data_IF_063064691861
#
_entry.id   IF_063064691861
#
_cell.length_a   1.000
_cell.length_b   1.000
_cell.length_c   1.000
_cell.angle_alpha   90.00
_cell.angle_beta   90.00
_cell.angle_gamma   90.00
#
_symmetry.space_group_name_H-M   'P 1'
#
loop_
_entity.id
_entity.type
_entity.pdbx_description
1 polymer ?
#
# COMPACT_ATOMS: atom_id res chain seq x y z
N UNK A 1 -11.83 -9.66 21.42
CA UNK A 1 -10.45 -9.44 22.04
C UNK A 1 -9.68 -8.78 20.78
N UNK A 2 -9.55 -7.48 21.51
CA UNK A 2 -8.79 -6.56 20.39
C UNK A 2 -7.21 -7.03 20.30
N UNK A 3 -6.77 -7.43 18.87
CA UNK A 3 -5.42 -7.55 18.46
C UNK A 3 -5.04 -6.87 17.93
N UNK A 4 -4.04 -5.79 18.25
CA UNK A 4 -3.34 -4.96 17.30
C UNK A 4 -1.29 -4.81 17.97
N UNK A 5 -1.18 -3.87 17.13
CA UNK A 5 0.15 -3.75 17.28
C UNK A 5 0.71 -3.18 18.55
N UNK A 6 -0.01 -2.47 19.58
CA UNK A 6 -0.11 -1.94 20.73
C UNK A 6 -0.41 -2.87 21.83
N UNK A 7 -1.07 -3.99 21.51
CA UNK A 7 -1.57 -4.93 22.46
C UNK A 7 -2.46 -5.92 22.66
N UNK A 8 -2.80 -6.83 23.24
CA UNK A 8 -3.78 -7.94 22.65
C UNK A 8 -4.50 -7.59 24.10
N UNK A 9 -5.51 -7.14 23.83
CA UNK A 9 -6.87 -6.30 25.22
C UNK A 9 -8.12 -6.90 24.65
N UNK A 10 -8.71 -7.19 25.95
CA UNK A 10 -10.12 -7.13 25.79
C UNK A 10 -11.19 -6.00 26.81
N UNK A 11 -11.86 -5.67 25.55
CA UNK A 11 -12.49 -3.94 26.03
C UNK A 11 -13.65 -4.20 24.85
N UNK A 12 -14.58 -3.18 25.02
CA UNK A 12 -15.25 -2.65 24.16
C UNK A 12 -15.05 -1.42 23.34
N UNK A 13 -15.09 -1.40 22.12
CA UNK A 13 -15.46 -0.50 21.31
C UNK A 13 -16.36 0.24 20.39
N UNK A 14 -16.10 1.98 21.00
CA UNK A 14 -17.35 2.43 20.61
C UNK A 14 -17.07 3.06 19.04
N UNK A 15 -17.69 3.25 18.19
CA UNK A 15 -17.66 3.97 17.20
C UNK A 15 -18.92 5.48 16.76
N UNK A 16 -17.99 6.65 16.45
CA UNK A 16 -19.21 7.36 16.16
C UNK A 16 -18.62 8.26 14.77
N UNK A 17 -19.92 8.21 14.35
CA UNK A 17 -19.45 9.83 13.02
C UNK A 17 -18.05 8.87 12.16
N UNK A 18 -18.48 7.25 12.12
CA UNK A 18 -17.45 6.82 11.13
C UNK A 18 -15.99 7.00 11.63
N UNK A 19 -15.82 7.04 12.73
CA UNK A 19 -14.43 6.84 13.72
C UNK A 19 -14.46 5.81 15.09
N UNK A 20 -13.70 5.25 14.96
CA UNK A 20 -12.58 5.07 16.07
C UNK A 20 -13.27 6.38 17.35
N UNK A 21 -14.31 5.97 18.19
CA UNK A 21 -14.53 6.93 19.50
C UNK A 21 -13.93 6.32 20.72
N UNK A 22 -14.11 5.57 21.54
CA UNK A 22 -13.02 5.16 22.41
C UNK A 22 -12.93 3.57 22.27
N UNK A 23 -11.94 2.88 22.95
CA UNK A 23 -12.07 1.55 23.42
C UNK A 23 -11.83 1.68 25.07
N UNK A 24 -12.62 1.06 25.91
CA UNK A 24 -13.23 0.55 26.93
C UNK A 24 -14.10 -0.14 27.92
N UNK A 25 -15.01 0.35 28.02
CA UNK A 25 -15.89 -0.43 29.07
C UNK A 25 -17.14 1.07 28.58
N UNK A 26 -18.19 -0.09 27.94
CA UNK A 26 -19.54 0.11 27.37
C UNK A 26 -20.30 0.52 28.19
N UNK A 27 -21.78 0.90 28.60
CA UNK A 27 -22.87 0.74 29.08
C UNK A 27 -23.72 2.30 29.29
N UNK A 28 -24.85 1.98 30.72
CA UNK A 28 -25.32 3.26 30.78
C UNK A 28 -24.49 3.52 32.14
N UNK A 29 -24.28 5.18 31.88
CA UNK A 29 -23.63 5.77 33.20
C UNK A 29 -24.47 5.61 34.39
N UNK A 30 -25.83 5.71 34.29
CA UNK A 30 -26.89 5.91 35.36
C UNK A 30 -27.23 4.70 36.22
N UNK A 31 -26.48 3.63 35.68
CA UNK A 31 -26.66 2.62 36.79
C UNK A 31 -25.37 1.50 36.85
N UNK A 32 -24.22 1.84 36.06
CA UNK A 32 -23.38 1.19 35.90
C UNK A 32 -21.83 1.97 36.32
N UNK A 33 -20.82 1.16 37.42
CA UNK A 33 -19.17 2.14 37.32
C UNK A 33 -19.04 2.17 35.91
N UNK A 34 -18.03 3.08 36.11
CA UNK A 34 -16.77 3.33 35.43
C UNK A 34 -16.87 3.21 33.53
N UNK A 35 -18.37 3.84 33.25
CA UNK A 35 -18.47 4.00 32.25
C UNK A 35 -17.96 5.03 31.23
N UNK A 36 -17.18 4.03 30.11
CA UNK A 36 -16.26 5.75 28.97
C UNK A 36 -17.11 5.41 27.50
N UNK A 37 -18.09 4.73 27.27
CA UNK A 37 -18.83 4.53 25.93
C UNK A 37 -20.15 4.58 26.06
N UNK A 38 -20.98 5.65 26.29
CA UNK A 38 -21.96 5.77 26.78
C UNK A 38 -22.96 5.09 25.73
N UNK A 39 -23.72 4.26 25.95
CA UNK A 39 -25.75 3.41 24.67
C UNK A 39 -26.53 3.83 25.02
N UNK A 40 -26.73 4.71 24.08
CA UNK A 40 -28.39 4.93 24.55
C UNK A 40 -29.36 5.03 23.05
N UNK A 41 -30.35 5.33 22.55
CA UNK A 41 -31.31 4.71 21.65
C UNK A 41 -30.76 4.86 20.52
N UNK A 42 -29.84 5.53 20.41
CA UNK A 42 -29.04 5.41 18.64
C UNK A 42 -28.23 4.89 18.58
N UNK A 43 -28.18 3.85 19.49
CA UNK A 43 -26.56 3.09 19.59
C UNK A 43 -26.88 1.64 18.91
N UNK A 44 -26.40 1.14 17.93
CA UNK A 44 -26.58 -0.41 17.54
C UNK A 44 -25.51 -1.01 18.09
N UNK A 45 -25.60 -2.53 18.01
CA UNK A 45 -24.88 -3.29 18.87
C UNK A 45 -24.23 -5.04 17.97
N UNK A 46 -22.82 -4.12 18.08
CA UNK A 46 -22.04 -6.03 17.25
C UNK A 46 -21.56 -6.65 18.39
N UNK A 47 -22.30 -8.04 18.51
CA UNK A 47 -21.75 -9.03 19.23
C UNK A 47 -20.42 -9.49 19.39
N UNK A 48 -19.45 -8.96 19.92
CA UNK A 48 -17.59 -9.55 19.91
C UNK A 48 -17.31 -10.51 20.94
N UNK A 49 -18.18 -11.06 21.66
CA UNK A 49 -17.47 -11.85 22.40
C UNK A 49 -17.25 -13.65 21.53
N UNK A 50 -15.82 -13.86 22.37
CA UNK A 50 -15.38 -15.13 21.53
C UNK A 50 -14.67 -14.74 19.74
N UNK A 51 -15.02 -13.50 19.79
CA UNK A 51 -14.08 -13.09 18.33
C UNK A 51 -13.54 -12.24 18.51
N UNK A 52 -12.25 -12.14 17.71
CA UNK A 52 -11.28 -11.05 17.49
C UNK A 52 -11.75 -10.42 16.58
N UNK A 53 -10.69 -9.29 16.65
CA UNK A 53 -11.66 -7.81 16.03
C UNK A 53 -9.65 -7.39 16.16
N UNK A 54 -9.36 -7.07 14.87
CA UNK A 54 -8.01 -6.26 13.92
C UNK A 54 -8.74 -5.12 13.64
N UNK A 55 -7.29 -4.43 13.03
CA UNK A 55 -7.63 -3.24 11.97
C UNK A 55 -7.72 -3.83 10.41
N UNK A 56 -8.31 -3.26 9.66
CA UNK A 56 -7.95 -3.34 8.44
C UNK A 56 -6.63 -3.33 7.67
N UNK A 57 -6.75 -4.41 6.80
CA UNK A 57 -5.41 -4.84 5.86
C UNK A 57 -5.30 -3.31 5.27
N UNK A 58 -3.93 -3.31 4.79
CA UNK A 58 -3.63 -2.26 3.98
C UNK A 58 -3.05 -3.24 2.75
N UNK A 59 -3.30 -2.96 1.69
CA UNK A 59 -1.98 -3.50 0.42
C UNK A 59 -1.60 -2.57 -0.25
N UNK A 60 -0.01 -2.63 -0.32
CA UNK A 60 0.12 -1.40 -0.83
C UNK A 60 1.00 -1.54 -2.06
N UNK A 61 0.42 -2.77 -3.02
CA UNK A 61 1.32 -3.02 -3.84
C UNK A 61 0.48 -3.54 -5.12
N UNK A 62 -0.76 -2.88 -5.13
CA UNK A 62 -2.31 -3.42 -6.42
C UNK A 62 -1.76 -3.27 -7.39
N UNK A 63 -1.74 -4.18 -8.81
CA UNK A 63 -2.11 -3.79 -9.80
C UNK A 63 -3.51 -3.53 -10.13
N UNK A 64 -3.93 -2.64 -10.62
CA UNK A 64 -5.49 -2.16 -11.13
C UNK A 64 -5.94 -2.80 -12.54
N UNK A 65 -5.72 -3.94 -12.55
CA UNK A 65 -5.90 -4.93 -13.99
C UNK A 65 -7.32 -5.57 -13.73
N UNK A 66 -8.26 -5.57 -12.98
CA UNK A 66 -9.39 -5.56 -13.15
C UNK A 66 -10.16 -5.09 -11.35
N UNK A 67 -11.37 -4.79 -11.26
CA UNK A 67 -12.13 -3.78 -10.13
C UNK A 67 -12.83 -5.14 -9.37
N UNK A 68 -13.09 -6.20 -10.11
CA UNK A 68 -13.14 -7.46 -9.07
C UNK A 68 -12.20 -7.87 -7.84
N UNK A 69 -10.92 -7.54 -7.96
CA UNK A 69 -9.98 -7.35 -7.14
C UNK A 69 -10.08 -6.67 -5.41
N UNK A 70 -10.73 -5.87 -5.97
CA UNK A 70 -11.38 -4.86 -4.57
C UNK A 70 -12.30 -5.91 -3.50
N UNK A 71 -12.98 -6.40 -4.55
CA UNK A 71 -14.33 -7.72 -3.68
C UNK A 71 -13.12 -8.81 -2.59
N UNK A 72 -12.24 -9.39 -3.52
CA UNK A 72 -11.49 -10.05 -3.28
C UNK A 72 -10.21 -9.69 -1.87
N UNK A 73 -9.76 -9.13 -2.03
CA UNK A 73 -9.00 -7.96 -1.14
C UNK A 73 -10.12 -7.93 0.13
N UNK A 74 -10.81 -7.16 -0.19
CA UNK A 74 -12.50 -7.33 1.03
C UNK A 74 -12.53 -8.25 1.48
N UNK A 75 -13.11 -9.33 1.03
CA UNK A 75 -13.09 -10.72 1.78
C UNK A 75 -12.33 -11.16 2.59
N UNK A 76 -10.93 -10.81 1.85
CA UNK A 76 -9.77 -11.42 3.12
C UNK A 76 -8.97 -10.53 4.57
N UNK A 77 -10.07 -9.55 3.99
CA UNK A 77 -10.32 -8.48 5.38
C UNK A 77 -9.10 -7.28 4.93
N UNK A 78 -8.83 -6.93 4.00
CA UNK A 78 -7.98 -5.92 3.30
C UNK A 78 -9.35 -5.08 3.01
N UNK A 79 -8.81 -3.57 3.60
CA UNK A 79 -9.77 -2.38 3.79
C UNK A 79 -9.18 -1.02 2.65
N UNK A 80 -7.96 -1.35 2.29
CA UNK A 80 -7.45 -0.42 1.76
C UNK A 80 -6.28 -0.89 0.56
N UNK A 81 -6.18 -0.45 -0.65
CA UNK A 81 -5.66 -0.64 -1.98
C UNK A 81 -4.63 0.01 -2.16
N UNK A 82 -3.61 0.74 -2.09
CA UNK A 82 -2.62 1.22 -3.09
C UNK A 82 -1.83 0.53 -3.63
N UNK A 83 -2.14 1.29 -5.23
CA UNK A 83 -1.24 0.27 -6.31
C UNK A 83 -1.57 1.60 -7.55
N UNK A 84 -1.46 1.12 -8.74
CA UNK A 84 -1.64 2.08 -10.00
C UNK A 84 -2.01 0.58 -10.74
N UNK A 85 -2.70 1.52 -12.26
CA UNK A 85 -2.99 0.86 -13.49
C UNK A 85 -4.64 1.24 -13.92
N UNK A 86 -4.73 0.81 -15.15
CA UNK A 86 -5.59 1.03 -16.38
C UNK A 86 -6.23 0.22 -16.68
N UNK A 87 -6.44 -1.12 -15.95
CA UNK A 87 -7.40 -1.97 -16.24
C UNK A 87 -6.51 -3.23 -17.23
N UNK A 88 -6.78 -4.17 -17.94
CA UNK A 88 -6.27 -5.20 -18.10
C UNK A 88 -5.48 -4.66 -19.86
N UNK A 89 -4.15 -3.64 -19.29
CA UNK A 89 -3.43 -2.92 -20.49
C UNK A 89 -2.06 -3.73 -20.04
N UNK A 90 -0.77 -4.07 -21.02
CA UNK A 90 0.05 -4.55 -21.08
C UNK A 90 0.63 -3.70 -19.83
N UNK A 91 1.13 -2.69 -19.42
CA UNK A 91 1.28 -1.31 -19.09
C UNK A 91 1.21 -1.67 -17.20
N UNK A 92 -0.28 -2.14 -16.97
CA UNK A 92 -0.83 -2.90 -15.93
C UNK A 92 -0.48 -3.99 -15.47
N UNK A 93 -0.05 -4.87 -16.37
CA UNK A 93 -0.04 -6.04 -15.91
C UNK A 93 1.19 -6.30 -15.48
N UNK A 94 2.27 -5.32 -16.01
CA UNK A 94 4.12 -5.61 -15.71
C UNK A 94 3.66 -4.30 -14.83
N UNK A 95 3.23 -3.49 -14.49
CA UNK A 95 3.05 -2.16 -13.16
C UNK A 95 2.40 -1.82 -12.78
N UNK A 96 2.66 -1.27 -11.96
CA UNK A 96 1.79 -0.26 -10.54
C UNK A 96 1.57 0.78 -11.16
N UNK A 97 1.35 1.33 -12.44
CA UNK A 97 1.56 2.44 -12.41
C UNK A 97 -0.12 3.25 -13.36
N UNK A 98 -0.55 4.13 -12.99
CA UNK A 98 -1.86 4.85 -13.61
C UNK A 98 -1.44 6.08 -14.53
N UNK A 99 -0.90 6.22 -15.65
CA UNK A 99 0.05 6.89 -16.35
C UNK A 99 -0.55 8.52 -16.89
N UNK A 100 -0.35 9.48 -16.39
CA UNK A 100 -0.58 10.67 -16.91
C UNK A 100 -1.92 11.06 -16.32
N UNK A 101 -2.92 12.43 -16.08
CA UNK A 101 -3.85 12.93 -15.93
C UNK A 101 -4.83 12.54 -16.09
N UNK A 102 -5.03 12.22 -17.52
CA UNK A 102 -6.65 11.65 -18.29
C UNK A 102 -6.73 10.17 -17.31
N UNK A 103 -5.79 9.56 -17.19
CA UNK A 103 -6.28 8.05 -16.95
C UNK A 103 -5.90 8.31 -15.23
N UNK A 104 -5.41 9.45 -14.49
CA UNK A 104 -5.63 9.11 -13.30
C UNK A 104 -6.77 9.58 -12.47
N UNK A 105 -7.18 10.67 -13.42
CA UNK A 105 -8.91 11.47 -13.03
C UNK A 105 -10.04 10.26 -13.64
N UNK A 106 -9.77 9.41 -14.72
CA UNK A 106 -10.66 7.98 -14.57
C UNK A 106 -10.56 6.71 -14.03
N UNK A 107 -9.73 6.77 -13.30
CA UNK A 107 -9.40 5.61 -11.90
C UNK A 107 -9.77 6.43 -11.15
N UNK A 108 -9.41 7.56 -10.27
CA UNK A 108 -10.31 8.37 -9.25
C UNK A 108 -11.82 8.18 -9.43
N UNK A 109 -12.62 8.20 -10.87
CA UNK A 109 -14.03 8.42 -10.99
C UNK A 109 -14.65 6.94 -10.62
N UNK A 110 -13.89 6.09 -11.24
CA UNK A 110 -13.99 4.56 -11.05
C UNK A 110 -13.75 3.81 -9.76
N UNK A 111 -13.06 4.59 -8.84
CA UNK A 111 -12.88 4.10 -7.66
C UNK A 111 -13.78 4.85 -6.56
N UNK A 112 -15.19 5.54 -6.87
CA UNK A 112 -16.33 5.58 -6.17
C UNK A 112 -17.04 4.34 -6.35
N UNK A 113 -17.01 3.36 -7.17
CA UNK A 113 -17.83 2.16 -7.65
C UNK A 113 -16.97 1.07 -6.38
N UNK A 114 -15.82 0.86 -5.73
CA UNK A 114 -15.22 0.20 -4.99
C UNK A 114 -15.31 0.42 -3.39
N UNK A 115 -15.99 -0.82 -3.10
CA UNK A 115 -15.87 -0.43 -1.76
C UNK A 115 -14.81 -0.46 -0.72
N UNK A 116 -13.74 -0.18 -0.94
CA UNK A 116 -12.22 -0.03 -0.62
C UNK A 116 -11.77 1.39 -0.50
N UNK A 117 -10.81 1.66 0.42
CA UNK A 117 -10.00 3.06 0.06
C UNK A 117 -9.11 2.87 -0.59
N UNK A 118 -8.94 3.50 -2.12
CA UNK A 118 -8.24 3.98 -2.94
C UNK A 118 -6.86 4.66 -2.90
N UNK A 119 -5.54 4.28 -2.94
CA UNK A 119 -4.68 5.95 -3.33
C UNK A 119 -4.15 5.34 -4.37
N UNK A 120 -3.67 6.21 -5.69
CA UNK A 120 -3.43 5.83 -6.75
C UNK A 120 -1.80 6.17 -7.00
N UNK A 121 -1.04 5.26 -7.70
CA UNK A 121 0.74 5.44 -7.90
C UNK A 121 0.56 5.90 -9.31
N UNK A 122 1.52 7.38 -9.63
CA UNK A 122 1.89 7.85 -10.75
C UNK A 122 2.87 6.79 -11.85
N UNK A 123 3.19 7.07 -12.62
CA UNK A 123 4.41 6.80 -13.56
C UNK A 123 5.86 7.92 -13.25
N UNK A 124 6.45 7.35 -12.36
CA UNK A 124 7.74 7.65 -11.93
C UNK A 124 8.67 7.64 -13.02
N UNK A 125 9.02 6.98 -14.18
CA UNK A 125 9.93 6.91 -14.68
C UNK A 125 9.95 8.00 -16.08
N UNK A 126 10.83 9.04 -15.67
CA UNK A 126 11.06 10.01 -16.53
C UNK A 126 12.20 11.13 -16.12
N UNK A 127 13.07 11.54 -16.74
CA UNK A 127 13.81 12.58 -16.12
C UNK A 127 13.96 13.71 -16.55
N UNK A 128 12.39 14.83 -16.48
CA UNK A 128 11.78 16.14 -16.60
C UNK A 128 10.77 16.18 -15.34
N UNK A 129 11.19 16.66 -14.26
CA UNK A 129 10.08 16.63 -13.18
C UNK A 129 9.02 17.42 -13.78
N UNK A 130 8.79 18.19 -14.25
CA UNK A 130 7.23 18.80 -14.66
C UNK A 130 6.17 17.83 -15.03
N UNK A 131 6.21 16.60 -15.79
CA UNK A 131 6.09 15.60 -16.31
C UNK A 131 5.20 14.94 -14.73
N UNK A 132 5.96 14.82 -13.78
CA UNK A 132 5.45 14.04 -12.71
C UNK A 132 5.22 14.96 -11.54
N UNK A 133 5.09 16.20 -11.79
CA UNK A 133 4.78 17.15 -10.84
C UNK A 133 2.77 17.03 -11.64
N UNK A 134 2.73 17.31 -12.77
CA UNK A 134 1.71 17.20 -13.51
C UNK A 134 0.71 15.95 -12.81
N UNK A 135 1.00 14.73 -12.70
CA UNK A 135 0.69 13.67 -11.68
C UNK A 135 0.02 13.45 -10.87
N UNK A 136 1.28 14.07 -10.34
CA UNK A 136 0.75 14.46 -8.39
C UNK A 136 -0.35 15.83 -8.87
N UNK A 137 -0.66 16.45 -9.21
CA UNK A 137 -1.45 17.52 -9.28
C UNK A 137 -3.28 16.90 -9.69
N UNK A 138 -2.80 15.83 -10.37
CA UNK A 138 -4.41 15.06 -10.90
C UNK A 138 -4.46 14.26 -9.87
N UNK A 139 -3.73 14.11 -8.63
CA UNK A 139 -4.55 13.40 -7.44
C UNK A 139 -3.69 11.51 -7.28
N UNK A 140 -2.63 11.01 -8.01
CA UNK A 140 -1.64 10.38 -7.05
C UNK A 140 -1.00 10.86 -6.10
N UNK A 141 -1.11 9.60 -5.09
CA UNK A 141 -0.31 9.73 -3.46
C UNK A 141 1.44 9.53 -3.16
N UNK A 142 1.72 8.76 -4.95
CA UNK A 142 3.05 8.53 -4.77
C UNK A 142 3.42 8.30 -6.11
N UNK A 143 4.29 7.82 -6.42
CA UNK A 143 5.15 7.37 -8.02
C UNK A 143 5.55 5.97 -8.01
N UNK A 144 5.48 5.24 -9.15
CA UNK A 144 6.20 4.15 -9.19
C UNK A 144 7.03 4.31 -10.34
N UNK A 145 8.45 3.83 -9.75
CA UNK A 145 9.09 3.45 -10.54
C UNK A 145 9.45 2.30 -10.78
N UNK A 146 9.56 1.64 -12.33
CA UNK A 146 9.39 0.43 -12.98
C UNK A 146 10.59 0.45 -13.91
N UNK A 147 11.48 -1.08 -13.92
CA UNK A 147 12.56 -1.45 -14.81
C UNK A 147 11.76 -1.55 -16.40
N UNK A 148 10.91 -2.23 -16.68
CA UNK A 148 9.95 -1.90 -17.70
C UNK A 148 9.72 -0.23 -18.41
N UNK A 149 9.98 0.23 -17.33
CA UNK A 149 9.71 1.73 -17.65
C UNK A 149 11.03 2.10 -17.95
N UNK A 150 12.56 1.89 -17.60
CA UNK A 150 13.75 2.03 -17.05
C UNK A 150 13.68 3.05 -16.14
N UNK A 151 14.56 1.83 -14.64
CA UNK A 151 14.60 2.43 -13.34
C UNK A 151 16.15 2.78 -13.31
N UNK A 152 16.48 3.89 -14.03
CA UNK A 152 17.70 4.67 -14.26
C UNK A 152 17.70 5.56 -13.07
N UNK A 153 19.44 5.51 -12.87
CA UNK A 153 19.70 6.47 -11.69
C UNK A 153 19.09 7.90 -12.25
N UNK A 154 19.02 8.80 -13.32
CA UNK A 154 18.69 9.56 -13.48
C UNK A 154 16.48 9.69 -13.33
N UNK A 155 16.41 8.74 -13.36
CA UNK A 155 14.77 8.78 -13.61
C UNK A 155 14.69 8.74 -11.81
N UNK A 156 15.21 8.21 -11.07
CA UNK A 156 15.05 7.98 -9.42
C UNK A 156 15.84 9.17 -8.83
N UNK A 157 16.47 9.99 -9.22
CA UNK A 157 16.57 11.01 -8.81
C UNK A 157 15.65 12.24 -9.00
N UNK A 158 15.43 12.32 -10.47
CA UNK A 158 13.90 13.42 -10.66
C UNK A 158 12.87 12.63 -10.22
N UNK A 159 12.45 11.50 -9.82
CA UNK A 159 11.25 11.06 -9.18
C UNK A 159 11.28 11.53 -7.35
N UNK A 160 12.56 11.17 -7.06
CA UNK A 160 12.51 11.38 -5.42
C UNK A 160 12.68 13.24 -5.68
N UNK A 161 13.09 13.97 -6.16
CA UNK A 161 13.08 15.44 -6.17
C UNK A 161 11.87 15.96 -6.27
N UNK A 162 11.05 15.70 -7.13
CA UNK A 162 9.25 15.77 -6.83
C UNK A 162 8.61 15.28 -5.92
N UNK A 163 8.99 14.07 -5.00
CA UNK A 163 8.64 13.25 -4.29
C UNK A 163 9.06 14.45 -3.18
N UNK A 164 9.82 14.86 -2.69
CA UNK A 164 10.12 15.48 -1.54
C UNK A 164 9.64 17.14 -2.05
N UNK A 165 9.81 17.68 -2.57
CA UNK A 165 9.09 18.55 -3.14
C UNK A 165 7.33 18.94 -2.50
N UNK A 166 6.70 17.78 -3.28
CA UNK A 166 5.30 17.14 -3.34
C UNK A 166 4.53 16.39 -2.27
N UNK A 167 5.64 16.11 -1.03
CA UNK A 167 5.02 15.31 0.21
C UNK A 167 4.37 13.54 -0.51
N UNK A 168 5.05 13.24 -1.11
CA UNK A 168 4.63 11.93 -2.12
C UNK A 168 5.44 10.91 -1.75
N UNK A 169 5.13 9.85 -1.83
CA UNK A 169 6.06 8.46 -1.71
C UNK A 169 6.47 8.09 -2.83
N UNK A 170 7.46 7.63 -2.82
CA UNK A 170 8.19 6.36 -4.21
C UNK A 170 8.45 5.52 -3.86
N UNK A 171 7.46 4.76 -4.69
CA UNK A 171 7.48 2.99 -4.87
C UNK A 171 8.84 2.39 -5.79
N UNK A 172 9.63 1.57 -5.74
CA UNK A 172 10.88 1.05 -6.76
C UNK A 172 10.95 -0.81 -7.13
N UNK A 173 10.66 -0.39 -7.70
CA UNK A 173 11.58 -1.69 -8.67
C UNK A 173 12.44 -1.36 -9.44
N UNK A 174 13.60 -2.12 -9.00
CA UNK A 174 14.64 -1.51 -9.52
C UNK A 174 15.27 -2.27 -11.09
N UNK A 175 16.45 -2.02 -11.75
CA UNK A 175 17.01 -2.49 -12.49
C UNK A 175 17.30 -3.80 -12.46
N UNK A 176 16.98 -5.20 -12.82
CA UNK A 176 17.12 -6.62 -12.73
C UNK A 176 18.59 -7.20 -13.40
N UNK A 177 18.51 -5.58 -14.29
CA UNK A 177 19.65 -6.22 -15.66
C UNK A 177 20.69 -5.66 -15.28
N UNK A 178 20.98 -5.26 -14.30
CA UNK A 178 21.97 -4.22 -14.24
C UNK A 178 22.47 -3.16 -15.16
N UNK A 179 21.43 -2.60 -16.17
CA UNK A 179 22.00 -2.01 -17.17
C UNK A 179 22.96 -0.73 -16.93
N UNK A 180 21.82 -0.18 -16.30
CA UNK A 180 22.47 1.61 -15.67
C UNK A 180 23.43 1.11 -14.59
N UNK A 181 24.00 0.06 -14.05
CA UNK A 181 24.67 0.00 -12.88
C UNK A 181 24.03 -0.88 -11.93
N UNK A 182 25.39 -1.59 -10.66
CA UNK A 182 24.47 -1.99 -9.57
C UNK A 182 23.76 -2.11 -8.61
N UNK A 183 23.51 -2.29 -7.75
CA UNK A 183 22.70 -2.04 -6.48
C UNK A 183 23.52 -0.90 -5.56
N UNK A 184 24.22 -0.74 -5.49
CA UNK A 184 25.40 0.12 -5.40
C UNK A 184 25.10 1.25 -6.02
N UNK A 185 24.68 1.40 -7.08
CA UNK A 185 24.48 2.57 -8.16
C UNK A 185 23.17 3.02 -8.05
N UNK A 186 22.32 2.58 -8.18
CA UNK A 186 20.73 3.11 -7.35
C UNK A 186 20.53 3.26 -5.82
N UNK A 187 21.22 2.59 -4.84
CA UNK A 187 21.73 3.36 -3.97
C UNK A 187 22.34 4.83 -3.74
N UNK A 188 23.33 5.03 -4.37
CA UNK A 188 23.75 6.43 -4.40
C UNK A 188 23.07 7.50 -5.30
N UNK A 189 22.21 6.58 -6.24
CA UNK A 189 20.90 7.84 -7.03
C UNK A 189 19.89 7.99 -5.91
N UNK A 190 19.88 7.05 -4.90
CA UNK A 190 18.75 7.23 -3.73
C UNK A 190 18.85 8.42 -2.78
N UNK A 191 20.76 8.36 -2.71
CA UNK A 191 21.33 9.85 -2.11
C UNK A 191 20.60 9.63 -0.33
N UNK A 192 20.03 8.59 -0.02
CA UNK A 192 19.41 8.34 1.56
C UNK A 192 18.17 9.17 1.58
N UNK A 193 17.30 9.41 0.62
CA UNK A 193 16.14 9.92 0.65
C UNK A 193 14.90 8.39 1.07
N UNK A 194 13.95 8.63 1.52
CA UNK A 194 13.11 8.03 1.68
C UNK A 194 12.35 7.35 0.58
N UNK A 195 12.05 5.84 0.47
CA UNK A 195 11.86 5.26 -0.48
C UNK A 195 11.09 4.00 -0.28
N UNK A 196 10.59 3.91 -0.75
CA UNK A 196 9.91 1.91 -0.65
C UNK A 196 10.18 1.04 -1.48
N UNK A 197 10.66 0.13 -1.24
CA UNK A 197 11.29 -0.57 -1.85
C UNK A 197 10.27 -1.94 -2.44
N UNK A 198 9.58 -2.49 -3.51
CA UNK A 198 9.04 -3.63 -3.45
C UNK A 198 9.42 -4.77 -3.59
N UNK A 199 8.95 -5.86 -3.22
CA UNK A 199 9.17 -7.68 -3.19
C UNK A 199 11.11 -7.54 -2.89
N UNK A 200 11.63 -6.72 -1.67
CA UNK A 200 12.52 -6.65 -1.28
C UNK A 200 13.60 -8.01 -1.49
N UNK A 201 12.85 -9.23 -1.53
CA UNK A 201 13.63 -10.50 -1.66
C UNK A 201 14.20 -10.93 -3.15
N UNK A 202 13.42 -9.75 -3.88
CA UNK A 202 14.18 -10.17 -5.21
C UNK A 202 13.38 -10.81 -6.35
N UNK A 203 12.99 -12.01 -6.10
CA UNK A 203 12.21 -13.04 -6.63
C UNK A 203 10.90 -12.08 -8.06
N UNK A 204 10.40 -10.79 -7.14
CA UNK A 204 9.19 -10.25 -8.01
C UNK A 204 10.57 -9.25 -8.74
N UNK A 205 11.81 -8.98 -9.09
CA UNK A 205 12.14 -8.51 -9.76
C UNK A 205 13.44 -7.24 -8.78
N UNK A 206 14.93 -7.66 -9.10
CA UNK A 206 15.71 -7.23 -8.44
C UNK A 206 17.10 -7.36 -9.10
N UNK A 207 18.61 -6.51 -9.05
CA UNK A 207 19.25 -7.13 -9.77
C UNK A 207 19.95 -8.36 -9.01
N UNK A 208 20.11 -9.25 -10.09
CA UNK A 208 20.51 -10.48 -9.66
C UNK A 208 21.60 -10.78 -8.67
N UNK A 209 20.81 -11.86 -8.11
CA UNK A 209 21.54 -12.83 -6.91
C UNK A 209 22.48 -12.25 -6.55
N UNK A 210 23.14 -11.49 -5.36
CA UNK A 210 24.27 -10.82 -4.28
C UNK A 210 23.89 -10.28 -2.80
N UNK A 211 23.05 -9.68 -2.97
CA UNK A 211 23.00 -8.81 -1.76
C UNK A 211 21.85 -8.45 -0.95
N UNK A 212 21.09 -9.67 -0.42
CA UNK A 212 20.01 -10.03 0.13
C UNK A 212 19.94 -8.88 1.88
N UNK A 213 21.56 -8.27 1.79
CA UNK A 213 21.53 -7.64 2.99
C UNK A 213 21.61 -6.01 2.59
N UNK A 214 21.74 -5.17 1.80
CA UNK A 214 22.53 -4.04 1.09
C UNK A 214 21.24 -3.25 1.20
N UNK A 215 20.27 -3.37 1.14
CA UNK A 215 18.44 -2.81 1.03
C UNK A 215 18.03 -2.19 2.93
N UNK A 216 19.14 -2.10 3.67
CA UNK A 216 18.45 -1.40 4.99
C UNK A 216 18.96 -0.56 5.20
N UNK A 217 19.56 0.34 4.28
CA UNK A 217 19.62 1.37 5.20
C UNK A 217 18.45 2.29 6.01
N UNK A 218 18.41 3.09 7.07
CA UNK A 218 17.13 3.23 8.21
C UNK A 218 16.11 3.54 7.30
N UNK A 219 16.33 4.63 6.31
CA UNK A 219 15.39 5.39 5.55
C UNK A 219 14.79 4.62 4.51
N UNK A 220 14.96 3.43 4.64
CA UNK A 220 14.07 2.45 3.23
C UNK A 220 13.51 1.59 4.03
N UNK A 221 11.73 1.59 3.58
CA UNK A 221 11.10 0.80 4.10
C UNK A 221 10.74 -0.46 3.00
N UNK A 222 11.16 -1.52 3.64
CA UNK A 222 10.95 -2.75 2.32
C UNK A 222 9.67 -3.78 3.12
N UNK A 223 9.19 -3.96 2.27
CA UNK A 223 7.71 -4.57 2.25
C UNK A 223 8.08 -5.83 2.20
N UNK A 224 8.21 -7.06 3.21
CA UNK A 224 8.97 -8.61 2.74
C UNK A 224 7.38 -9.34 2.44
N UNK A 225 6.83 -9.45 1.15
CA UNK A 225 5.86 -10.21 0.77
C UNK A 225 6.10 -11.87 0.77
N UNK A 226 5.61 -12.45 1.48
CA UNK A 226 5.96 -14.28 1.50
C UNK A 226 4.64 -14.11 0.59
N UNK A 227 5.11 -15.06 -0.93
CA UNK A 227 4.02 -15.55 -1.48
C UNK A 227 3.48 -16.85 -0.60
N UNK A 228 2.10 -17.32 -0.54
CA UNK A 228 1.03 -18.29 -0.43
C UNK A 228 2.29 -19.30 -0.65
N UNK A 229 2.05 -20.13 0.06
CA UNK A 229 2.32 -21.27 -0.23
C UNK A 229 1.18 -22.26 -1.11
N UNK A 230 0.87 -22.41 -1.99
CA UNK A 230 -0.39 -23.01 -1.82
C UNK A 230 0.01 -24.43 -1.14
N UNK A 231 -1.48 -24.62 -0.36
CA UNK A 231 -1.69 -25.86 -0.11
C UNK A 231 -2.36 -26.87 -0.74
N UNK A 232 -0.64 -27.51 -1.68
CA UNK A 232 -1.40 -28.71 -2.29
C UNK A 232 -1.23 -30.02 -1.40
N UNK A 233 -2.51 -30.64 -1.28
CA UNK A 233 -2.44 -31.83 -0.55
C UNK A 233 -2.12 -32.77 -1.52
N UNK A 234 -0.85 -33.51 -0.97
CA UNK A 234 0.11 -34.41 -1.75
C UNK A 234 -1.01 -35.47 -1.35
N UNK A 235 -2.44 -36.20 -1.89
CA UNK A 235 -2.37 -37.27 -2.03
C UNK A 235 -1.98 -38.34 -2.35
N UNK A 236 -0.74 -39.14 -1.86
CA UNK A 236 -0.15 -40.20 -2.26
C UNK A 236 -0.98 -41.48 -1.43
N UNK A 237 -1.12 -42.97 -1.85
CA UNK A 237 -1.40 -43.82 -1.28
C UNK A 237 -0.19 -44.60 -0.37
#
# INVERSE_FOLDING_TARGET
>A
MIVDHWGIVKADIGVKDGRIFAIGKAGNPDIQPNVTIPIGASTEVIAAEGKIVTAGGIDTHIHWICPQQAEEALVSGVTTMVGGGTGPAAGTHATTCTPGPWYISRMLQAADSLPVNIGLLGKGNVSQPDALREQVAAGVIGLKIHEDWGATPAAIDCALTVADEMDIQVALHSDTLNESGFVEDTLAAIGGRTIHTFHTEGAGGRPCAGHHHRLRPPEHFAVVYQPNAALHPQHHR
#
